data_IF_141893135385
#
_entry.id   IF_141893135385
#
_cell.length_a   1.000
_cell.length_b   1.000
_cell.length_c   1.000
_cell.angle_alpha   90.00
_cell.angle_beta   90.00
_cell.angle_gamma   90.00
#
_symmetry.space_group_name_H-M   'P 1'
#
loop_
_entity.id
_entity.type
_entity.pdbx_description
1 polymer ?
#
# COMPACT_ATOMS: atom_id res chain seq x y z
N UNK A 1 -24.80 -15.41 -33.49
CA UNK A 1 -24.03 -13.92 -33.56
C UNK A 1 -24.30 -13.39 -32.21
N UNK A 2 -24.15 -13.47 -30.98
CA UNK A 2 -24.17 -13.16 -29.91
C UNK A 2 -23.45 -11.36 -29.68
N UNK A 3 -23.90 -10.40 -29.86
CA UNK A 3 -23.89 -9.13 -29.35
C UNK A 3 -22.79 -8.76 -27.90
N UNK A 4 -21.28 -8.85 -27.76
CA UNK A 4 -21.05 -8.48 -26.61
C UNK A 4 -21.33 -7.12 -26.54
N UNK A 5 -21.97 -6.90 -25.43
CA UNK A 5 -22.77 -5.71 -25.08
C UNK A 5 -21.75 -5.35 -23.89
N UNK A 6 -20.93 -4.20 -23.99
CA UNK A 6 -19.82 -3.70 -23.35
C UNK A 6 -20.05 -3.39 -22.10
N UNK A 7 -19.33 -3.15 -20.99
CA UNK A 7 -20.11 -2.46 -20.00
C UNK A 7 -20.74 -1.50 -19.65
N UNK A 8 -21.94 -1.40 -18.80
CA UNK A 8 -22.56 -0.34 -18.63
C UNK A 8 -22.01 1.27 -18.15
N UNK A 9 -22.38 2.60 -18.70
CA UNK A 9 -21.55 3.53 -18.91
C UNK A 9 -21.19 3.69 -17.62
N UNK A 10 -21.94 3.56 -16.27
CA UNK A 10 -21.72 3.56 -14.81
C UNK A 10 -20.21 2.99 -14.48
N UNK A 11 -20.70 1.64 -15.61
CA UNK A 11 -19.14 0.67 -15.09
C UNK A 11 -18.23 1.17 -15.71
N UNK A 12 -17.73 2.02 -16.75
CA UNK A 12 -16.98 2.53 -17.47
C UNK A 12 -16.52 3.71 -16.66
N UNK A 13 -16.99 4.80 -16.13
CA UNK A 13 -17.19 5.66 -15.17
C UNK A 13 -16.40 5.05 -13.80
N UNK A 14 -17.05 4.55 -13.36
CA UNK A 14 -16.12 3.75 -11.92
C UNK A 14 -14.40 2.92 -12.45
N UNK A 15 -14.32 2.59 -13.60
CA UNK A 15 -12.93 1.99 -13.77
C UNK A 15 -12.28 3.14 -14.18
N UNK A 16 -12.42 4.54 -14.64
CA UNK A 16 -11.86 5.53 -15.06
C UNK A 16 -11.76 5.91 -14.04
N UNK A 17 -12.13 6.02 -12.30
CA UNK A 17 -12.19 6.62 -11.44
C UNK A 17 -11.00 6.34 -10.79
N UNK A 18 -11.48 5.18 -10.66
CA UNK A 18 -10.88 3.36 -9.78
C UNK A 18 -8.97 3.85 -10.33
N UNK A 19 -8.89 3.66 -11.80
CA UNK A 19 -7.49 4.02 -12.58
C UNK A 19 -6.89 5.01 -12.46
N UNK A 20 -7.19 6.16 -12.10
CA UNK A 20 -7.26 7.60 -11.86
C UNK A 20 -6.64 7.53 -10.72
N UNK A 21 -7.37 7.01 -9.54
CA UNK A 21 -6.93 7.36 -8.57
C UNK A 21 -5.41 6.54 -7.92
N UNK A 22 -5.76 5.07 -8.62
CA UNK A 22 -4.01 4.32 -8.74
C UNK A 22 -3.07 4.85 -9.13
N UNK A 23 -3.39 5.63 -10.13
CA UNK A 23 -2.36 6.70 -11.34
C UNK A 23 -1.75 7.64 -10.15
N UNK A 24 -2.43 8.09 -9.21
CA UNK A 24 -2.18 9.73 -8.18
C UNK A 24 -1.48 8.54 -7.22
N UNK A 25 -1.85 7.68 -6.13
CA UNK A 25 -1.35 6.46 -5.81
C UNK A 25 0.03 6.35 -6.21
N UNK A 26 0.55 5.57 -7.03
CA UNK A 26 1.32 5.33 -8.06
C UNK A 26 2.49 6.31 -8.08
N UNK A 27 1.99 7.49 -8.40
CA UNK A 27 3.06 8.40 -8.65
C UNK A 27 3.54 8.83 -7.09
N UNK A 28 3.18 9.25 -6.29
CA UNK A 28 3.36 9.62 -4.93
C UNK A 28 4.49 8.53 -4.60
N UNK A 29 4.21 7.37 -4.16
CA UNK A 29 4.82 6.56 -4.06
C UNK A 29 6.44 6.54 -4.82
N UNK A 30 6.01 6.78 -5.94
CA UNK A 30 7.42 7.22 -7.17
C UNK A 30 8.12 8.30 -6.26
N UNK A 31 7.07 9.25 -5.85
CA UNK A 31 7.90 10.48 -5.49
C UNK A 31 8.72 10.64 -4.35
N UNK A 32 7.63 9.42 -2.80
CA UNK A 32 8.37 9.45 -1.84
C UNK A 32 9.85 8.54 -2.07
N UNK A 33 9.76 7.64 -3.02
CA UNK A 33 10.95 6.95 -3.31
C UNK A 33 12.33 7.91 -3.57
N UNK A 34 11.88 8.72 -4.22
CA UNK A 34 12.93 9.43 -5.43
C UNK A 34 13.45 10.90 -4.67
N UNK A 35 12.28 11.38 -4.13
CA UNK A 35 12.63 12.86 -3.49
C UNK A 35 12.29 12.65 -1.53
N UNK A 36 12.05 11.96 -0.91
CA UNK A 36 11.84 11.68 0.33
C UNK A 36 10.22 12.71 0.70
N UNK A 37 9.72 12.45 2.10
CA UNK A 37 8.53 12.86 2.11
C UNK A 37 8.53 14.69 1.93
N UNK A 38 8.81 15.14 2.59
CA UNK A 38 9.19 16.65 3.04
C UNK A 38 9.35 17.09 1.48
N UNK A 39 9.93 16.78 -0.14
CA UNK A 39 10.11 16.81 -1.01
C UNK A 39 9.09 16.43 -1.67
N UNK A 40 8.39 15.59 -1.74
CA UNK A 40 7.09 14.83 -2.32
C UNK A 40 6.06 16.24 -2.53
N UNK A 41 5.61 17.12 -3.02
CA UNK A 41 4.73 18.13 -3.05
C UNK A 41 3.87 17.68 -3.82
N UNK A 42 2.30 18.41 -3.55
CA UNK A 42 1.35 18.11 -4.51
C UNK A 42 1.60 18.33 -6.10
N UNK A 43 2.91 19.63 -6.49
CA UNK A 43 2.95 20.01 -7.75
C UNK A 43 3.87 18.61 -8.54
N UNK A 44 4.63 18.08 -7.67
CA UNK A 44 5.71 17.06 -7.93
C UNK A 44 4.27 15.78 -8.61
N UNK A 45 3.46 15.56 -7.45
CA UNK A 45 3.01 14.41 -7.86
C UNK A 45 1.99 14.85 -8.85
N UNK A 46 1.39 15.86 -8.97
CA UNK A 46 0.61 16.33 -10.74
C UNK A 46 1.61 15.94 -11.79
N UNK A 47 2.77 16.34 -11.46
CA UNK A 47 3.63 16.36 -12.79
C UNK A 47 3.83 15.00 -13.23
N UNK A 48 4.77 14.07 -12.49
CA UNK A 48 4.63 12.84 -12.47
C UNK A 48 3.71 11.84 -12.34
N UNK A 49 2.55 12.06 -12.02
CA UNK A 49 1.01 11.35 -12.62
C UNK A 49 0.49 12.01 -14.03
N UNK A 50 1.05 12.87 -14.52
CA UNK A 50 0.33 13.66 -15.61
C UNK A 50 -0.93 13.70 -15.76
N UNK A 51 -1.32 14.49 -14.77
CA UNK A 51 -3.10 14.66 -14.04
C UNK A 51 -3.19 16.16 -13.73
N UNK A 52 -4.11 16.64 -13.91
CA UNK A 52 -4.55 17.98 -13.40
C UNK A 52 -4.66 18.23 -12.08
N UNK A 53 -4.35 19.49 -11.46
CA UNK A 53 -5.01 19.92 -10.04
C UNK A 53 -6.03 19.94 -9.69
N UNK A 54 -7.44 19.86 -10.40
CA UNK A 54 -8.63 19.43 -10.49
C UNK A 54 -9.40 18.24 -10.31
N UNK A 55 -8.44 16.95 -11.41
CA UNK A 55 -8.55 15.89 -11.15
C UNK A 55 -7.97 15.30 -10.36
N UNK A 56 -6.78 15.51 -9.61
CA UNK A 56 -6.15 15.01 -8.07
C UNK A 56 -7.19 15.85 -6.82
N UNK A 57 -7.50 17.07 -6.93
CA UNK A 57 -8.14 17.42 -5.59
C UNK A 57 -9.52 16.52 -5.77
N UNK A 58 -10.44 16.25 -6.87
CA UNK A 58 -11.08 15.46 -6.16
C UNK A 58 -11.64 13.90 -6.05
N UNK A 59 -9.93 13.60 -6.53
CA UNK A 59 -9.74 11.97 -5.51
C UNK A 59 -8.90 12.18 -4.32
N UNK A 60 -8.40 13.19 -3.55
CA UNK A 60 -7.42 13.47 -2.81
C UNK A 60 -7.99 14.96 -2.47
N UNK A 61 -8.41 15.33 -1.69
CA UNK A 61 -8.88 16.39 -1.01
C UNK A 61 -7.25 17.47 -0.51
N UNK A 62 -6.46 16.58 0.32
CA UNK A 62 -5.36 17.03 0.94
C UNK A 62 -4.38 15.97 0.99
N UNK A 63 -2.89 16.28 0.78
CA UNK A 63 -1.86 15.45 0.95
C UNK A 63 -1.80 14.37 1.85
N UNK A 64 -2.74 14.48 3.11
CA UNK A 64 -2.70 13.69 4.20
C UNK A 64 -3.64 12.53 3.59
N UNK A 65 -5.08 12.68 2.89
CA UNK A 65 -5.34 11.72 2.41
C UNK A 65 -4.94 11.16 1.28
N UNK A 66 -3.94 11.50 0.60
CA UNK A 66 -3.20 10.67 -0.61
C UNK A 66 -2.28 9.86 0.32
N UNK A 67 -1.10 9.94 1.51
CA UNK A 67 -0.24 9.58 2.70
C UNK A 67 -1.36 8.62 2.92
N UNK A 68 -2.27 8.61 3.58
CA UNK A 68 -3.40 7.21 3.75
C UNK A 68 -3.46 6.04 3.10
N UNK A 69 -3.73 6.71 1.52
CA UNK A 69 -4.35 6.25 0.27
C UNK A 69 -3.04 5.29 0.17
N UNK A 70 -1.98 5.71 0.37
CA UNK A 70 -0.18 5.19 0.31
C UNK A 70 -0.12 4.07 0.76
N UNK A 71 -0.40 4.56 2.43
CA UNK A 71 -0.36 3.72 3.30
C UNK A 71 -1.12 1.98 3.43
N UNK A 72 -2.26 2.61 2.95
CA UNK A 72 -3.33 1.83 3.32
C UNK A 72 -3.02 0.55 1.48
N UNK A 73 -2.00 0.95 0.79
CA UNK A 73 -2.19 0.10 -0.62
C UNK A 73 -0.78 -0.40 -0.06
N UNK A 74 0.29 -0.02 0.16
CA UNK A 74 1.32 -0.75 0.65
C UNK A 74 1.46 -1.73 1.66
N UNK A 75 0.53 -1.96 2.78
CA UNK A 75 0.00 -2.53 3.74
C UNK A 75 -0.51 -3.57 3.12
N UNK A 76 -1.66 -3.14 2.14
CA UNK A 76 -2.68 -4.50 1.13
C UNK A 76 -1.49 -5.36 0.41
N UNK A 77 -0.30 -4.92 -0.39
CA UNK A 77 0.60 -5.60 -1.11
C UNK A 77 1.46 -6.60 -0.10
N UNK A 78 1.80 -5.67 1.42
CA UNK A 78 2.40 -6.67 2.54
C UNK A 78 1.60 -7.85 2.64
N UNK A 79 0.55 -7.48 3.07
CA UNK A 79 -0.70 -8.85 3.19
C UNK A 79 -0.54 -10.01 2.13
N UNK A 80 -1.07 -9.25 1.07
CA UNK A 80 -0.79 -10.20 -0.13
C UNK A 80 0.59 -11.63 -0.35
N UNK A 81 1.33 -10.31 -0.13
CA UNK A 81 3.17 -11.62 0.16
C UNK A 81 3.03 -12.51 1.09
N UNK A 82 2.81 -12.23 2.07
CA UNK A 82 2.49 -13.20 3.23
C UNK A 82 1.62 -14.08 2.86
N UNK A 83 0.72 -13.86 2.36
CA UNK A 83 -0.38 -14.75 2.10
C UNK A 83 -0.09 -15.69 0.62
N UNK A 84 0.93 -15.32 -0.36
CA UNK A 84 1.55 -16.06 -1.00
C UNK A 84 2.78 -17.30 -0.57
N UNK A 85 3.54 -16.24 0.18
CA UNK A 85 4.44 -16.98 1.07
C UNK A 85 3.80 -18.52 2.13
N UNK A 86 2.53 -17.95 2.39
CA UNK A 86 2.13 -19.53 3.26
C UNK A 86 1.62 -20.37 2.63
N UNK A 87 1.25 -20.37 0.94
CA UNK A 87 1.00 -21.59 0.48
C UNK A 87 2.14 -22.53 -0.49
N UNK A 88 3.21 -22.35 0.17
CA UNK A 88 4.42 -22.72 -0.38
C UNK A 88 5.01 -23.89 1.02
N UNK A 89 4.21 -24.85 1.34
CA UNK A 89 4.84 -25.93 2.42
C UNK A 89 6.59 -26.49 2.85
N UNK A 90 6.94 -26.57 2.01
CA UNK A 90 8.45 -27.28 1.84
C UNK A 90 9.71 -26.54 1.63
N UNK A 91 9.45 -25.08 2.24
CA UNK A 91 11.14 -24.62 2.02
C UNK A 91 11.68 -24.40 3.54
N UNK A 92 13.19 -24.31 2.78
CA UNK A 92 13.63 -23.79 4.21
C UNK A 92 13.63 -22.31 4.61
N UNK A 93 13.90 -22.11 5.81
CA UNK A 93 13.28 -21.38 6.62
C UNK A 93 14.02 -20.17 5.79
N UNK A 94 15.77 -20.37 5.69
CA UNK A 94 15.98 -19.04 5.24
C UNK A 94 15.82 -18.48 3.55
N UNK A 95 15.62 -19.44 2.64
CA UNK A 95 14.81 -19.17 1.76
C UNK A 95 13.65 -18.11 1.36
N UNK A 96 12.66 -18.62 2.37
CA UNK A 96 11.28 -17.86 2.72
C UNK A 96 11.77 -16.23 3.09
N UNK A 97 12.70 -16.18 4.28
CA UNK A 97 13.29 -14.91 5.06
C UNK A 97 13.74 -14.00 3.63
N UNK A 98 14.71 -14.35 2.82
CA UNK A 98 15.63 -14.03 1.53
C UNK A 98 14.40 -13.39 0.51
N UNK A 99 13.50 -14.55 0.41
CA UNK A 99 12.30 -14.33 -0.81
C UNK A 99 11.55 -12.92 0.20
N UNK A 100 10.69 -13.39 1.16
CA UNK A 100 10.22 -11.68 1.85
C UNK A 100 10.88 -10.86 1.99
N UNK A 101 12.26 -10.38 1.96
CA UNK A 101 13.34 -9.61 1.86
C UNK A 101 13.14 -8.85 0.41
N UNK A 102 13.35 -9.73 -0.17
CA UNK A 102 13.08 -9.13 -1.88
C UNK A 102 12.00 -8.60 -2.43
N UNK A 103 10.86 -9.46 -1.99
CA UNK A 103 9.91 -8.89 -2.43
C UNK A 103 8.97 -7.94 -1.49
N UNK A 104 9.37 -8.05 0.03
CA UNK A 104 8.65 -6.55 0.65
C UNK A 104 9.43 -5.86 1.02
N UNK A 105 10.70 -5.70 1.34
CA UNK A 105 11.84 -4.56 1.98
C UNK A 105 12.69 -4.38 0.78
N UNK A 106 12.80 -4.96 -0.10
CA UNK A 106 13.87 -4.36 -1.03
C UNK A 106 13.21 -3.33 -1.73
N UNK A 107 12.25 -3.19 -1.99
CA UNK A 107 10.94 -2.44 -3.09
C UNK A 107 11.05 -1.06 -3.16
N UNK A 108 10.94 -0.47 -3.90
CA UNK A 108 10.18 1.20 -3.70
C UNK A 108 8.84 1.19 -2.95
N UNK A 109 8.10 0.50 -2.72
CA UNK A 109 7.07 0.84 -2.04
C UNK A 109 7.08 1.09 -0.39
N UNK A 110 8.59 0.05 -0.14
CA UNK A 110 8.75 0.09 1.25
C UNK A 110 9.57 1.10 1.69
N UNK A 111 10.34 1.81 0.97
CA UNK A 111 11.12 2.76 0.85
C UNK A 111 10.24 4.06 1.36
N UNK A 112 9.11 4.26 0.29
CA UNK A 112 7.97 4.87 0.55
C UNK A 112 7.33 5.01 1.78
N UNK A 113 7.22 3.77 2.42
CA UNK A 113 6.93 3.52 3.58
C UNK A 113 7.15 3.74 4.71
N UNK A 114 8.47 3.36 4.93
CA UNK A 114 9.65 4.25 5.65
C UNK A 114 9.68 5.94 5.87
N UNK A 115 9.68 6.61 4.51
CA UNK A 115 9.37 7.99 4.67
C UNK A 115 7.96 8.18 4.86
N UNK A 116 7.00 8.03 4.90
CA UNK A 116 5.64 7.98 5.67
C UNK A 116 6.06 7.89 7.35
N UNK A 117 6.35 7.03 7.75
CA UNK A 117 6.58 6.43 9.39
C UNK A 117 7.87 7.25 9.61
N UNK A 118 9.02 7.78 9.15
CA UNK A 118 10.02 9.12 9.70
C UNK A 118 8.75 10.57 9.68
N UNK A 119 8.32 10.86 9.08
CA UNK A 119 7.31 12.00 8.82
C UNK A 119 6.61 11.89 9.93
N UNK A 120 5.69 10.98 9.97
CA UNK A 120 4.78 10.26 10.98
C UNK A 120 5.42 10.70 12.19
N UNK A 121 6.71 10.61 12.78
CA UNK A 121 7.67 11.09 14.22
C UNK A 121 7.85 12.65 14.33
N UNK A 122 7.58 13.21 14.06
CA UNK A 122 7.60 14.83 14.23
C UNK A 122 6.24 15.32 13.59
N UNK A 123 5.60 14.70 13.34
CA UNK A 123 3.95 15.38 12.39
C UNK A 123 3.07 14.72 13.00
N UNK A 124 2.76 15.12 14.09
CA UNK A 124 1.46 14.85 15.07
C UNK A 124 0.30 14.88 14.29
N UNK A 125 -0.30 15.41 13.46
CA UNK A 125 -1.29 15.76 12.90
C UNK A 125 -1.46 14.60 11.79
N UNK A 126 -0.03 14.30 10.82
CA UNK A 126 -0.29 13.21 10.23
C UNK A 126 -0.10 11.82 10.74
N UNK A 127 0.47 11.82 11.46
CA UNK A 127 0.35 10.61 12.86
C UNK A 127 -0.83 10.02 13.25
N UNK A 128 -2.09 11.23 13.11
CA UNK A 128 -3.25 11.34 13.87
C UNK A 128 -3.91 10.32 12.45
N UNK A 129 -3.96 11.00 11.93
CA UNK A 129 -4.50 10.38 10.13
C UNK A 129 -4.06 9.01 9.63
N UNK A 130 -2.52 8.52 9.80
CA UNK A 130 -2.61 7.23 9.32
C UNK A 130 -2.19 6.43 10.20
N UNK A 131 -2.23 6.37 11.57
CA UNK A 131 -2.04 5.45 12.61
C UNK A 131 -3.99 4.39 12.75
N UNK A 132 -4.43 5.20 12.48
CA UNK A 132 -5.87 3.84 12.00
C UNK A 132 -5.68 2.69 11.15
N UNK A 133 -4.78 3.03 9.99
CA UNK A 133 -4.15 2.48 9.21
C UNK A 133 -3.31 1.68 9.29
N UNK A 134 -2.33 1.85 10.31
CA UNK A 134 -1.08 1.35 10.79
C UNK A 134 -2.01 0.06 11.87
N UNK A 135 -2.87 0.50 13.02
CA UNK A 135 -3.25 -0.63 13.75
C UNK A 135 -4.21 -1.44 12.85
N UNK A 136 -4.89 -1.29 12.21
CA UNK A 136 -5.78 -2.03 11.08
C UNK A 136 -5.03 -3.05 10.33
N UNK A 137 -3.58 -3.01 9.54
CA UNK A 137 -2.67 -3.61 8.86
C UNK A 137 -2.03 -4.94 10.43
N UNK A 138 -1.85 -3.96 11.51
CA UNK A 138 -1.37 -4.73 12.09
C UNK A 138 -1.81 -5.91 12.97
N UNK A 139 -3.14 -5.93 13.21
CA UNK A 139 -4.00 -6.34 13.83
C UNK A 139 -4.26 -7.74 12.39
N UNK A 140 -4.46 -7.25 10.94
CA UNK A 140 -4.67 -8.06 9.96
C UNK A 140 -3.43 -8.84 9.58
N UNK A 141 -2.10 -8.66 10.11
CA UNK A 141 -0.76 -8.64 9.66
C UNK A 141 -0.85 -10.15 10.87
N UNK A 142 -0.80 -10.02 11.91
CA UNK A 142 -0.74 -10.42 13.13
C UNK A 142 -1.80 -11.69 12.87
N UNK A 143 -3.09 -11.70 13.10
CA UNK A 143 -4.59 -12.84 12.43
C UNK A 143 -3.31 -13.91 11.67
N UNK A 144 -3.50 -13.10 10.46
CA UNK A 144 -2.32 -14.47 9.51
C UNK A 144 -1.01 -14.91 10.08
N UNK A 145 -0.61 -14.21 10.39
CA UNK A 145 1.23 -14.80 10.88
C UNK A 145 0.54 -15.59 11.94
N UNK A 146 0.19 -15.72 13.01
CA UNK A 146 -0.75 -16.67 13.62
C UNK A 146 -1.23 -18.29 12.76
N UNK A 147 -1.90 -17.78 11.89
CA UNK A 147 -2.44 -19.24 11.26
C UNK A 147 -0.96 -19.87 10.49
N UNK A 148 -0.39 -18.92 9.89
CA UNK A 148 1.07 -19.17 9.20
C UNK A 148 2.08 -20.38 10.03
N UNK A 149 2.36 -19.43 11.11
CA UNK A 149 3.58 -19.41 11.79
C UNK A 149 2.87 -20.70 13.44
N UNK A 150 2.31 -21.66 13.33
CA UNK A 150 1.79 -22.69 13.96
C UNK A 150 2.65 -22.95 14.51
N UNK A 151 3.15 -22.79 16.18
CA UNK A 151 4.63 -23.29 16.92
C UNK A 151 4.43 -25.30 16.45
N UNK A 152 4.83 -26.20 16.19
CA UNK A 152 4.63 -27.87 15.93
C UNK A 152 4.50 -28.13 16.94
N UNK A 153 3.58 -28.33 17.84
CA UNK A 153 3.33 -28.90 19.25
C UNK A 153 3.44 -28.32 20.28
N UNK A 154 3.01 -27.14 20.21
CA UNK A 154 2.63 -26.05 21.63
C UNK A 154 1.18 -25.42 21.25
N UNK A 155 0.48 -25.25 22.82
CA UNK A 155 -0.43 -24.84 22.69
C UNK A 155 0.18 -23.30 22.95
N UNK A 156 -1.07 -22.34 21.81
CA UNK A 156 -0.71 -20.93 21.86
C UNK A 156 -1.00 -19.84 23.34
N UNK A 157 -1.31 -20.68 24.34
CA UNK A 157 -1.55 -20.13 25.77
C UNK A 157 -0.35 -20.25 26.53
N UNK A 158 0.65 -21.03 26.07
CA UNK A 158 2.01 -21.06 26.87
C UNK A 158 3.03 -19.97 26.07
#
# INVERSE_FOLDING_TARGET
>A
MVANAGPAPRTRQRAKSSQMHARIVDAFIECLDRHGYAAASIGRVLDCAGVSRGAMQHHFPAKADLVVAVAERLMQTSLEVVAVSARRRERVVADELAAMWTRLVDTRAYRALLEILNAMRTDAALRARVQPTLAHWNEAFERRALVLYRPAGGDPAE
#
